data_IF_006887861872
#
_entry.id   IF_006887861872
#
_cell.length_a   1.000
_cell.length_b   1.000
_cell.length_c   1.000
_cell.angle_alpha   90.00
_cell.angle_beta   90.00
_cell.angle_gamma   90.00
#
_symmetry.space_group_name_H-M   'P 1'
#
loop_
_entity.id
_entity.type
_entity.pdbx_description
1 polymer ?
#
# COMPACT_ATOMS: atom_id res chain seq x y z
N UNK A 1 9.08 -13.20 -5.69
CA UNK A 1 8.35 -13.90 -5.39
C UNK A 1 10.23 -15.35 -3.79
N UNK A 2 9.82 -15.13 -3.23
CA UNK A 2 10.92 -16.10 -2.41
C UNK A 2 11.09 -17.27 -2.59
N UNK A 3 11.78 -17.89 -4.05
CA UNK A 3 11.62 -19.24 -4.69
C UNK A 3 12.24 -20.05 -3.78
N UNK A 4 13.25 -19.91 -3.02
CA UNK A 4 14.03 -20.53 -2.01
C UNK A 4 13.66 -21.07 -0.62
N UNK A 5 12.72 -19.92 -0.10
CA UNK A 5 12.18 -19.76 1.45
C UNK A 5 11.12 -21.46 1.42
N UNK A 6 11.22 -22.19 2.76
CA UNK A 6 10.80 -23.35 3.22
C UNK A 6 10.61 -22.92 4.60
N UNK A 7 9.51 -23.82 5.24
CA UNK A 7 8.88 -23.81 6.47
C UNK A 7 8.76 -25.23 6.31
N UNK A 8 9.49 -26.13 7.26
CA UNK A 8 9.56 -27.25 7.67
C UNK A 8 9.53 -28.42 5.89
N UNK A 9 10.88 -28.08 5.39
CA UNK A 9 11.05 -28.43 4.08
C UNK A 9 9.79 -28.18 3.29
N UNK A 10 8.93 -27.52 3.16
CA UNK A 10 7.66 -27.51 2.54
C UNK A 10 7.84 -26.00 2.06
N UNK A 11 7.31 -26.35 0.33
CA UNK A 11 7.00 -25.35 -0.34
C UNK A 11 6.35 -24.28 0.41
N UNK A 12 6.78 -22.82 0.09
CA UNK A 12 5.89 -21.29 0.03
C UNK A 12 5.35 -20.66 -0.65
N UNK A 13 4.38 -20.34 -0.29
CA UNK A 13 3.83 -18.81 -1.18
C UNK A 13 3.37 -17.89 -0.43
N UNK A 14 3.61 -16.57 -1.04
CA UNK A 14 3.57 -15.00 -0.49
C UNK A 14 2.16 -14.46 -1.06
N UNK A 15 1.55 -14.25 0.54
CA UNK A 15 -0.03 -13.29 -0.52
C UNK A 15 0.21 -12.07 -0.04
N UNK A 16 0.01 -10.85 -0.75
CA UNK A 16 -0.11 -9.35 -0.54
C UNK A 16 -1.28 -8.77 -0.68
N UNK A 17 -1.26 -7.60 0.02
CA UNK A 17 -2.16 -6.42 -0.57
C UNK A 17 -1.98 -5.60 -2.02
N UNK A 18 -3.15 -5.58 -2.82
CA UNK A 18 -2.55 -4.84 -4.00
C UNK A 18 -2.54 -3.37 -3.60
N UNK A 19 -1.93 -2.43 -3.40
CA UNK A 19 -1.76 -1.08 -3.44
C UNK A 19 -2.59 -0.94 -2.11
N UNK A 20 -1.82 -1.55 -0.97
CA UNK A 20 -2.13 -1.26 0.24
C UNK A 20 -2.62 0.32 0.93
N UNK A 21 -0.94 1.14 0.46
CA UNK A 21 -1.31 2.28 1.65
C UNK A 21 -2.37 3.08 0.79
N UNK A 22 -2.60 3.16 -0.43
CA UNK A 22 -3.41 4.11 -1.16
C UNK A 22 -4.58 3.19 -0.70
N UNK A 23 -5.26 2.18 -0.56
CA UNK A 23 -6.38 1.42 -0.52
C UNK A 23 -6.83 1.87 0.85
N UNK A 24 -5.76 1.45 1.90
CA UNK A 24 -5.98 2.62 3.41
C UNK A 24 -6.19 4.00 3.57
N UNK A 25 -5.82 4.36 2.42
CA UNK A 25 -6.26 6.19 2.58
C UNK A 25 -7.21 6.43 2.09
N UNK A 26 -7.90 5.90 0.82
CA UNK A 26 -9.29 5.53 0.60
C UNK A 26 -10.58 5.31 1.65
N UNK A 27 -10.22 4.06 2.28
CA UNK A 27 -10.70 3.43 3.47
C UNK A 27 -10.72 4.31 5.05
N UNK A 28 -9.87 4.91 4.94
CA UNK A 28 -10.09 5.80 5.73
C UNK A 28 -10.24 7.38 5.73
N UNK A 29 -10.48 7.90 4.83
CA UNK A 29 -10.91 8.66 4.06
C UNK A 29 -12.82 8.52 3.91
N UNK A 30 -13.07 7.59 3.80
CA UNK A 30 -14.36 7.16 3.88
C UNK A 30 -14.67 7.00 1.87
N UNK A 31 -13.75 7.09 1.19
CA UNK A 31 -14.11 6.93 -0.38
C UNK A 31 -14.25 5.75 -0.79
N UNK A 32 -15.18 5.61 -2.11
CA UNK A 32 -14.97 4.82 -3.10
C UNK A 32 -13.05 4.28 -3.44
N UNK A 33 -12.81 3.28 -3.38
CA UNK A 33 -11.90 3.03 -4.00
C UNK A 33 -12.31 2.69 -5.14
N UNK A 34 -11.32 3.26 -6.23
CA UNK A 34 -11.37 2.94 -7.98
C UNK A 34 -11.11 1.62 -8.27
N UNK A 35 -11.54 0.83 -9.26
CA UNK A 35 -11.52 -0.53 -9.62
C UNK A 35 -9.84 -0.39 -10.94
N UNK A 36 -9.17 -1.49 -10.59
CA UNK A 36 -7.37 -1.39 -11.37
C UNK A 36 -7.14 -0.80 -10.49
N UNK A 37 -5.72 -1.44 -11.29
CA UNK A 37 -4.18 -0.85 -10.53
C UNK A 37 -4.45 0.72 -9.71
N UNK A 38 -4.04 1.25 -8.89
CA UNK A 38 -4.33 2.72 -8.27
C UNK A 38 -3.20 3.33 -8.96
N UNK A 39 -1.89 2.28 -8.95
CA UNK A 39 -0.68 3.27 -9.48
C UNK A 39 -0.96 3.06 -10.90
N UNK A 40 -1.38 2.26 -11.97
CA UNK A 40 -1.42 2.50 -13.60
C UNK A 40 -2.22 3.63 -13.76
N UNK A 41 -1.39 4.80 -14.50
CA UNK A 41 -1.76 6.19 -15.00
C UNK A 41 -1.47 6.42 -16.30
N UNK A 42 -2.10 6.76 -17.49
CA UNK A 42 -1.57 6.19 -19.10
C UNK A 42 -0.47 7.29 -19.20
N UNK A 43 0.43 6.80 -19.83
CA UNK A 43 1.49 7.56 -19.94
C UNK A 43 2.84 7.38 -18.80
N UNK A 44 2.31 7.26 -17.13
CA UNK A 44 3.22 7.60 -16.32
C UNK A 44 3.62 6.17 -16.04
N UNK A 45 5.09 6.01 -15.22
CA UNK A 45 5.67 5.13 -15.05
C UNK A 45 5.29 4.65 -13.74
N UNK A 46 4.65 2.88 -13.39
CA UNK A 46 4.07 3.09 -12.21
C UNK A 46 4.66 3.05 -10.48
N UNK A 47 5.97 2.90 -10.79
CA UNK A 47 6.97 3.30 -9.88
C UNK A 47 7.26 4.85 -9.62
N UNK A 48 7.24 5.75 -10.04
CA UNK A 48 6.80 6.85 -10.41
C UNK A 48 5.47 7.69 -10.08
N UNK A 49 4.39 6.47 -10.18
CA UNK A 49 3.52 7.26 -9.38
C UNK A 49 3.15 6.98 -7.81
N UNK A 50 3.95 5.44 -7.66
CA UNK A 50 4.33 4.83 -6.12
C UNK A 50 5.20 6.12 -5.33
N UNK A 51 6.29 6.61 -5.99
CA UNK A 51 7.41 7.55 -5.40
C UNK A 51 6.46 9.00 -5.05
N UNK A 52 5.59 9.18 -5.92
CA UNK A 52 4.55 10.60 -5.79
C UNK A 52 3.66 10.16 -4.32
N UNK A 53 2.86 8.98 -4.19
CA UNK A 53 2.72 8.46 -2.97
C UNK A 53 3.34 8.85 -1.81
N UNK A 54 4.26 8.04 -2.08
CA UNK A 54 5.31 7.86 -0.44
C UNK A 54 5.74 9.59 -0.48
N UNK A 55 6.10 10.40 -1.33
CA UNK A 55 6.50 11.80 -1.21
C UNK A 55 5.33 12.45 -0.31
N UNK A 56 4.04 12.14 -0.79
CA UNK A 56 2.75 12.93 0.00
C UNK A 56 2.75 12.06 1.36
N UNK A 57 2.57 11.28 1.77
CA UNK A 57 2.01 10.59 2.83
C UNK A 57 2.80 11.13 4.23
N UNK A 58 3.75 11.37 3.57
CA UNK A 58 4.84 11.88 4.93
C UNK A 58 4.96 13.04 5.02
N UNK A 59 4.20 13.56 4.37
CA UNK A 59 4.47 15.83 4.51
C UNK A 59 2.74 15.98 5.18
N UNK A 60 2.70 17.25 4.86
CA UNK A 60 1.69 17.87 5.23
C UNK A 60 0.84 18.84 4.22
N UNK A 61 2.42 19.25 3.10
CA UNK A 61 2.15 19.87 2.36
C UNK A 61 2.45 19.29 0.88
N UNK A 62 1.90 20.12 -0.27
CA UNK A 62 2.47 20.12 -1.74
C UNK A 62 3.95 20.21 -1.97
N UNK A 63 4.31 21.54 -1.69
CA UNK A 63 5.74 22.08 -1.24
C UNK A 63 6.98 20.87 -0.81
N UNK A 64 6.86 20.46 -0.07
CA UNK A 64 7.52 19.50 1.25
C UNK A 64 7.54 18.57 0.41
N UNK A 65 6.54 17.49 -0.18
CA UNK A 65 6.17 16.70 -1.45
C UNK A 65 6.92 16.38 -2.27
N UNK A 66 7.06 17.71 -3.32
CA UNK A 66 7.88 18.31 -4.52
C UNK A 66 9.07 17.85 -4.19
N UNK A 67 9.13 18.61 -2.64
CA UNK A 67 10.97 18.60 -2.95
C UNK A 67 11.60 17.68 -2.72
N UNK A 68 10.52 16.15 -1.56
CA UNK A 68 10.95 15.58 -1.80
C UNK A 68 10.72 14.20 -3.16
N UNK A 69 10.18 14.79 -3.86
CA UNK A 69 10.14 14.05 -5.45
C UNK A 69 11.42 14.71 -6.53
N UNK A 70 11.58 15.90 -6.05
CA UNK A 70 12.69 16.67 -6.70
C UNK A 70 14.21 16.22 -6.66
N UNK A 71 14.36 15.62 -4.96
CA UNK A 71 15.09 14.70 -4.89
C UNK A 71 15.24 13.59 -5.16
N UNK A 72 14.33 12.78 -5.26
CA UNK A 72 14.68 11.55 -5.57
C UNK A 72 14.97 11.28 -7.48
N UNK A 73 14.16 12.52 -7.99
CA UNK A 73 14.28 12.85 -9.52
C UNK A 73 15.74 13.10 -9.74
N UNK A 74 16.56 13.84 -8.84
CA UNK A 74 17.76 13.95 -9.25
C UNK A 74 19.16 12.99 -8.92
N UNK A 75 18.26 12.05 -7.87
CA UNK A 75 18.97 10.86 -7.42
C UNK A 75 19.24 9.59 -8.38
N UNK A 76 18.08 9.76 -9.46
CA UNK A 76 17.42 9.31 -10.41
C UNK A 76 18.04 9.21 -11.55
N UNK A 77 18.73 11.08 -11.71
CA UNK A 77 19.24 11.08 -12.77
C UNK A 77 18.37 11.56 -14.23
N UNK A 78 16.91 12.02 -13.43
CA UNK A 78 15.58 12.03 -14.36
C UNK A 78 14.95 13.32 -13.76
N UNK A 79 15.90 14.11 -13.19
CA UNK A 79 15.51 15.67 -13.20
C UNK A 79 15.43 16.48 -14.32
N UNK A 80 14.36 17.04 -14.48
CA UNK A 80 13.47 18.33 -15.34
C UNK A 80 12.96 19.62 -14.48
N UNK A 81 12.76 20.66 -14.96
CA UNK A 81 12.04 21.36 -14.74
C UNK A 81 9.90 21.09 -14.89
N UNK A 82 9.66 21.45 -14.22
CA UNK A 82 8.65 21.08 -13.71
C UNK A 82 7.99 19.20 -14.12
N UNK A 83 9.07 18.55 -13.48
CA UNK A 83 8.59 17.29 -13.80
C UNK A 83 8.27 16.53 -12.87
N UNK A 84 8.52 17.26 -11.57
CA UNK A 84 8.37 16.79 -10.42
C UNK A 84 6.78 17.57 -10.02
N UNK A 85 6.43 18.62 -10.48
CA UNK A 85 4.90 18.79 -10.36
C UNK A 85 3.95 17.95 -11.54
N UNK A 86 4.71 17.98 -12.33
CA UNK A 86 3.83 17.08 -13.56
C UNK A 86 3.06 15.33 -12.43
N UNK A 87 4.24 14.96 -12.20
CA UNK A 87 4.14 14.02 -11.55
C UNK A 87 2.78 13.60 -10.52
N UNK A 88 3.45 14.83 -9.34
CA UNK A 88 2.29 14.85 -8.90
C UNK A 88 1.00 15.62 -9.32
N UNK A 89 0.72 16.14 -9.67
CA UNK A 89 -0.78 17.03 -10.02
C UNK A 89 -1.34 15.83 -11.24
N UNK A 90 -0.80 14.95 -11.93
CA UNK A 90 -1.25 13.80 -12.93
C UNK A 90 -1.95 12.51 -11.95
N UNK A 91 -1.03 12.23 -10.85
CA UNK A 91 -1.42 11.73 -9.80
C UNK A 91 -2.31 12.10 -8.68
N UNK A 92 -2.51 13.00 -8.29
CA UNK A 92 -3.53 13.29 -7.15
C UNK A 92 -4.37 13.86 -8.23
N UNK A 93 -4.52 14.52 -9.55
CA UNK A 93 -5.90 14.53 -10.17
C UNK A 93 -6.24 13.38 -10.43
N UNK A 94 -6.30 12.00 -10.39
CA UNK A 94 -6.59 10.89 -10.70
C UNK A 94 -7.49 10.49 -9.46
N UNK A 95 -6.41 10.86 -8.06
CA UNK A 95 -6.85 10.62 -6.62
C UNK A 95 -7.66 11.75 -6.45
N UNK A 96 -8.27 12.93 -6.95
CA UNK A 96 -8.72 13.94 -6.32
C UNK A 96 -9.51 13.52 -4.82
N UNK A 97 -10.07 13.08 -5.14
CA UNK A 97 -11.36 12.66 -3.79
C UNK A 97 -10.66 12.18 -2.40
N UNK A 98 -9.44 11.97 -2.56
CA UNK A 98 -8.17 11.37 -1.42
C UNK A 98 -6.67 12.80 -1.21
N UNK A 99 -7.25 13.64 -1.68
CA UNK A 99 -6.55 14.36 -2.10
C UNK A 99 -5.52 15.05 -0.45
N UNK A 100 -4.30 15.28 -0.05
CA UNK A 100 -3.75 14.91 0.99
C UNK A 100 -3.27 16.36 1.79
N UNK A 101 -3.48 17.29 0.65
CA UNK A 101 -2.60 18.86 1.08
C UNK A 101 -3.53 19.61 0.90
N UNK A 102 -4.72 19.36 1.69
CA UNK A 102 -6.08 20.42 1.45
C UNK A 102 -5.53 21.45 2.75
N UNK A 103 -6.32 22.54 3.05
CA UNK A 103 -6.44 23.00 4.26
C UNK A 103 -6.49 22.50 5.48
N UNK A 104 -5.48 23.24 6.25
CA UNK A 104 -5.06 22.00 7.75
C UNK A 104 -5.00 20.73 7.12
N UNK A 105 -3.93 20.09 6.56
CA UNK A 105 -3.38 18.51 6.04
C UNK A 105 -2.57 18.46 7.21
N UNK A 106 -2.88 17.20 7.76
CA UNK A 106 -1.40 16.79 8.41
C UNK A 106 -0.85 15.40 7.83
N UNK A 107 0.88 15.27 8.37
CA UNK A 107 1.10 13.96 7.45
C UNK A 107 0.17 13.18 7.89
N UNK A 108 0.32 11.50 7.04
CA UNK A 108 -0.63 10.93 7.04
C UNK A 108 0.12 9.36 7.30
N UNK A 109 1.05 9.77 6.76
CA UNK A 109 1.93 8.23 7.13
C UNK A 109 2.12 7.41 8.48
N UNK A 110 1.92 8.30 9.59
CA UNK A 110 1.86 7.36 10.90
C UNK A 110 0.33 6.60 11.11
N UNK A 111 -0.31 7.09 10.42
CA UNK A 111 -1.98 6.84 10.71
C UNK A 111 -2.04 5.54 9.98
N UNK A 112 -1.19 5.46 8.45
CA UNK A 112 -1.94 4.21 7.82
C UNK A 112 -0.47 3.37 8.31
N UNK A 113 0.46 3.64 8.90
CA UNK A 113 1.50 2.69 9.25
C UNK A 113 1.10 1.99 10.33
N UNK A 114 0.32 2.57 10.96
CA UNK A 114 -0.36 2.30 12.77
C UNK A 114 -1.45 1.19 11.78
N UNK A 115 -2.53 1.55 10.89
CA UNK A 115 -3.43 1.03 10.75
C UNK A 115 -3.17 -0.49 9.98
N UNK A 116 -2.12 -0.24 8.69
CA UNK A 116 -1.63 -1.51 8.34
C UNK A 116 -1.05 -2.15 9.13
N UNK A 117 0.05 -2.06 9.79
CA UNK A 117 0.31 -2.92 11.77
C UNK A 117 -0.75 -3.55 12.11
N UNK A 118 -2.43 -2.93 12.45
CA UNK A 118 -3.13 -3.37 13.15
C UNK A 118 -3.70 -4.57 12.21
N UNK A 119 -4.09 -4.55 10.73
CA UNK A 119 -4.15 -5.43 9.98
C UNK A 119 -3.60 -6.60 9.91
N UNK A 120 -2.07 -6.41 9.48
CA UNK A 120 -1.06 -7.34 10.10
C UNK A 120 -1.13 -8.36 10.95
N UNK A 121 -1.31 -8.03 12.49
CA UNK A 121 -1.73 -8.30 13.44
C UNK A 121 -3.00 -8.82 14.28
N UNK A 122 -3.90 -8.55 13.22
CA UNK A 122 -4.71 -9.75 12.86
C UNK A 122 -4.77 -10.76 11.99
N UNK A 123 -4.40 -10.85 11.11
CA UNK A 123 -3.69 -11.78 9.55
C UNK A 123 -3.01 -12.81 10.77
N UNK A 124 -2.27 -12.32 11.78
CA UNK A 124 -1.03 -13.09 12.14
C UNK A 124 -1.91 -13.67 13.25
N UNK A 125 -3.25 -13.24 13.94
CA UNK A 125 -3.78 -13.89 15.39
C UNK A 125 -4.89 -15.12 14.60
N UNK A 126 -5.42 -14.65 13.54
CA UNK A 126 -6.27 -15.52 13.04
C UNK A 126 -5.34 -17.06 12.03
N UNK A 127 -4.44 -16.60 11.75
CA UNK A 127 -3.20 -17.88 11.47
C UNK A 127 -3.13 -18.80 12.70
N UNK A 128 -2.77 -18.18 13.25
CA UNK A 128 -2.06 -18.62 15.22
C UNK A 128 -2.98 -19.44 15.63
N UNK A 129 -4.81 -18.95 15.31
CA UNK A 129 -5.62 -19.89 15.66
C UNK A 129 -6.31 -21.11 15.20
N UNK A 130 -5.88 -21.08 13.57
CA UNK A 130 -5.70 -22.51 13.01
C UNK A 130 -4.49 -22.71 13.27
N UNK A 131 -3.30 -22.75 14.40
CA UNK A 131 -2.19 -23.76 14.25
C UNK A 131 -1.69 -23.48 12.93
N UNK A 132 -1.15 -22.07 12.75
CA UNK A 132 -0.57 -22.33 10.80
C UNK A 132 0.49 -21.02 11.28
N UNK A 133 1.73 -21.36 11.04
CA UNK A 133 2.97 -20.60 11.20
C UNK A 133 2.62 -19.07 9.86
N UNK A 134 2.54 -18.17 10.10
CA UNK A 134 2.71 -16.93 9.18
C UNK A 134 4.23 -16.16 9.18
N UNK A 135 4.84 -15.77 8.24
CA UNK A 135 5.87 -15.03 8.42
C UNK A 135 5.25 -13.54 7.73
N UNK A 136 5.65 -12.44 8.62
CA UNK A 136 4.61 -11.67 7.98
C UNK A 136 6.14 -10.56 7.60
N UNK A 137 6.13 -9.81 6.29
CA UNK A 137 6.33 -9.36 5.57
C UNK A 137 5.69 -7.79 5.16
N UNK A 138 5.63 -6.93 6.12
CA UNK A 138 5.06 -5.44 5.53
C UNK A 138 3.40 -6.10 5.58
N UNK A 139 2.88 -5.52 4.31
CA UNK A 139 1.88 -6.04 4.11
C UNK A 139 1.46 -6.96 3.26
N UNK A 140 2.65 -8.11 3.34
CA UNK A 140 2.73 -9.43 2.50
C UNK A 140 2.81 -10.92 3.75
N UNK A 141 2.17 -12.00 3.49
CA UNK A 141 2.28 -13.01 4.50
C UNK A 141 2.90 -14.16 3.55
N UNK A 142 4.11 -15.42 4.14
CA UNK A 142 4.47 -16.42 3.65
C UNK A 142 3.91 -17.38 4.68
N UNK A 143 3.36 -18.28 4.20
CA UNK A 143 2.76 -19.44 4.89
C UNK A 143 3.25 -21.04 3.79
N UNK A 144 3.20 -22.50 4.04
CA UNK A 144 3.22 -23.09 3.22
C UNK A 144 2.18 -22.90 2.17
N UNK A 145 2.67 -23.71 1.01
CA UNK A 145 1.50 -23.38 -0.06
C UNK A 145 -0.15 -24.45 0.16
N UNK A 146 0.22 -25.15 1.40
CA UNK A 146 -1.34 -26.08 1.50
C UNK A 146 -1.93 -25.01 2.31
N UNK A 147 -1.50 -23.78 2.94
CA UNK A 147 -2.26 -22.60 3.59
C UNK A 147 -2.11 -22.11 2.76
N UNK A 148 -2.24 -21.87 1.47
CA UNK A 148 -2.82 -20.53 1.01
C UNK A 148 -4.02 -20.15 1.27
N UNK A 149 -5.62 -21.56 1.37
CA UNK A 149 -6.72 -20.68 1.27
C UNK A 149 -6.90 -20.06 2.88
N UNK A 150 -6.01 -21.05 3.72
CA UNK A 150 -6.27 -20.00 5.04
C UNK A 150 -5.94 -19.13 5.00
N UNK A 151 -4.51 -18.66 4.50
CA UNK A 151 -4.15 -17.45 4.76
C UNK A 151 -5.19 -16.35 4.03
N UNK A 152 -5.27 -16.41 2.69
CA UNK A 152 -6.37 -15.71 1.74
C UNK A 152 -7.27 -15.05 2.60
N UNK A 153 -8.31 -16.16 3.38
CA UNK A 153 -9.61 -16.17 3.92
C UNK A 153 -8.78 -15.01 5.52
N UNK A 154 -7.82 -15.52 5.66
CA UNK A 154 -7.17 -14.49 6.84
C UNK A 154 -7.07 -12.98 6.73
N UNK A 155 -6.38 -12.90 4.99
CA UNK A 155 -6.43 -11.21 5.15
C UNK A 155 -7.93 -11.01 4.78
N UNK A 156 -8.34 -11.51 3.80
CA UNK A 156 -9.98 -11.03 3.51
C UNK A 156 -10.61 -10.82 4.88
N UNK A 157 -10.55 -11.40 6.15
CA UNK A 157 -11.39 -11.48 7.00
C UNK A 157 -10.52 -10.17 7.99
N UNK A 158 -9.35 -10.39 8.41
CA UNK A 158 -8.69 -8.79 8.81
C UNK A 158 -9.03 -7.57 8.15
N UNK A 159 -9.10 -8.07 6.74
CA UNK A 159 -9.51 -6.47 6.35
C UNK A 159 -10.85 -6.04 6.58
N UNK A 160 -11.67 -7.26 6.07
CA UNK A 160 -13.39 -6.33 6.52
C UNK A 160 -13.89 -6.09 8.41
N UNK A 161 -12.88 -6.85 9.40
CA UNK A 161 -12.86 -6.00 10.33
C UNK A 161 -12.67 -4.74 10.61
N UNK A 162 -11.72 -4.20 9.92
CA UNK A 162 -11.74 -2.72 9.56
C UNK A 162 -12.44 -2.18 9.35
N UNK A 163 -12.64 -2.44 7.58
CA UNK A 163 -13.17 -1.71 6.55
C UNK A 163 -13.98 -2.57 6.02
N UNK A 164 -15.28 -3.05 6.70
CA UNK A 164 -16.17 -4.16 5.81
C UNK A 164 -17.00 -3.79 4.65
N UNK A 165 -16.98 -2.09 4.50
CA UNK A 165 -17.90 -1.52 3.12
C UNK A 165 -16.58 -1.56 2.01
N UNK A 166 -15.59 -1.61 2.34
CA UNK A 166 -13.93 -1.58 1.42
C UNK A 166 -13.87 -2.50 1.11
N UNK A 167 -13.85 -2.65 -0.42
CA UNK A 167 -13.02 -4.06 -1.19
C UNK A 167 -11.40 -3.50 -0.99
N UNK A 168 -10.69 -4.97 -1.14
CA UNK A 168 -9.17 -4.68 -0.73
C UNK A 168 -8.86 -6.09 -2.00
N UNK A 169 -7.75 -6.25 -2.94
CA UNK A 169 -7.27 -7.19 -3.71
C UNK A 169 -6.17 -7.71 -3.02
N UNK A 170 -6.09 -9.14 -3.04
CA UNK A 170 -5.00 -9.70 -2.88
C UNK A 170 -4.31 -10.50 -4.08
N UNK A 171 -2.83 -10.54 -3.86
CA UNK A 171 -2.27 -11.21 -5.47
C UNK A 171 -1.73 -12.51 -4.39
#
# INVERSE_FOLDING_TARGET
>A
MRQYLTIEGQPTTELDYRNMQLVLHYAMSGKVVPDGDLYEIEGQDRDWMKAVLTASLGVATRDDALGALRKKLVEANLSRAGRAEALYDTFWGQHSRVYPHGEGAEALWGKLQYADSQIALRVLRYMLEQNVPAIPIHDSFIVQEQHWEKLHMAMRTAWRDFWPLTRIRIK
#
